data_IF_700535359969
#
_entry.id   IF_700535359969
#
_cell.length_a   1.000
_cell.length_b   1.000
_cell.length_c   1.000
_cell.angle_alpha   90.00
_cell.angle_beta   90.00
_cell.angle_gamma   90.00
#
_symmetry.space_group_name_H-M   'P 1'
#
loop_
_entity.id
_entity.type
_entity.pdbx_description
1 polymer ?
#
# COMPACT_ATOMS: atom_id res chain seq x y z
N UNK A 1 1.95 15.02 9.55
CA UNK A 1 1.74 13.48 8.23
C UNK A 1 3.05 13.90 7.53
N UNK A 2 4.28 12.96 7.78
CA UNK A 2 5.22 12.91 7.27
C UNK A 2 5.17 12.31 5.67
N UNK A 3 6.14 13.65 5.06
CA UNK A 3 5.90 13.04 3.50
C UNK A 3 7.10 13.19 3.35
N UNK A 4 7.89 12.12 3.07
CA UNK A 4 9.31 11.51 2.85
C UNK A 4 9.37 11.58 1.24
N UNK A 5 10.57 12.38 0.79
CA UNK A 5 10.64 12.66 -0.82
C UNK A 5 11.32 11.14 -1.57
N UNK A 6 10.31 10.56 -2.18
CA UNK A 6 11.31 9.33 -2.95
C UNK A 6 9.96 8.01 -3.33
N UNK A 7 9.31 8.10 -3.00
CA UNK A 7 8.57 7.01 -3.77
C UNK A 7 6.97 7.56 -3.94
N UNK A 8 6.22 7.43 -4.94
CA UNK A 8 4.93 7.86 -5.18
C UNK A 8 3.96 6.48 -4.57
N UNK A 9 3.42 7.09 -3.08
CA UNK A 9 2.70 6.46 -2.49
C UNK A 9 1.65 6.41 -3.86
N UNK A 10 1.08 5.22 -3.95
CA UNK A 10 -0.49 4.57 -4.87
C UNK A 10 -1.26 5.50 -4.20
N UNK A 11 -2.12 6.49 -4.48
CA UNK A 11 -3.70 7.04 -4.27
C UNK A 11 -4.62 5.78 -4.62
N UNK A 12 -5.68 6.10 -3.52
CA UNK A 12 -6.90 5.10 -3.53
C UNK A 12 -7.61 5.58 -5.35
N UNK A 13 -7.91 6.13 -5.91
CA UNK A 13 -8.34 6.27 -7.04
C UNK A 13 -7.24 5.60 -8.31
N UNK A 14 -5.48 5.42 -7.95
CA UNK A 14 -5.15 4.89 -8.83
C UNK A 14 -5.37 3.25 -8.37
N UNK A 15 -5.64 2.84 -7.14
CA UNK A 15 -5.95 1.60 -6.53
C UNK A 15 -6.79 0.90 -7.56
N UNK A 16 -7.88 1.58 -7.08
CA UNK A 16 -9.40 1.25 -7.95
C UNK A 16 -9.00 1.23 -9.25
N UNK A 17 -8.34 1.70 -9.87
CA UNK A 17 -7.72 1.52 -11.59
C UNK A 17 -7.07 0.11 -11.44
N UNK A 18 -5.87 0.12 -11.20
CA UNK A 18 -5.51 -1.23 -10.92
C UNK A 18 -6.38 -2.71 -11.19
N UNK A 19 -6.76 -2.02 -9.43
CA UNK A 19 -7.42 -3.81 -9.28
C UNK A 19 -8.76 -4.15 -10.53
N UNK A 20 -9.46 -2.67 -11.26
CA UNK A 20 -10.17 -3.08 -12.27
C UNK A 20 -9.39 -3.29 -13.38
N UNK A 21 -8.21 -3.44 -13.75
CA UNK A 21 -7.90 -3.97 -14.81
C UNK A 21 -7.88 -5.34 -14.54
N UNK A 22 -7.10 -5.65 -13.22
CA UNK A 22 -7.39 -7.46 -12.76
C UNK A 22 -8.44 -7.44 -12.35
N UNK A 23 -9.39 -7.40 -12.63
CA UNK A 23 -11.27 -7.55 -12.79
C UNK A 23 -11.77 -7.68 -10.88
N UNK A 24 -10.95 -6.75 -10.13
CA UNK A 24 -11.40 -6.83 -8.67
C UNK A 24 -11.96 -5.46 -9.00
N UNK A 25 -13.29 -5.31 -9.02
CA UNK A 25 -14.55 -3.55 -8.50
C UNK A 25 -14.26 -3.84 -6.93
N UNK A 26 -13.93 -2.49 -6.83
CA UNK A 26 -14.01 -1.90 -5.34
C UNK A 26 -13.78 -0.28 -5.54
N UNK A 27 -14.62 -0.06 -4.52
CA UNK A 27 -14.91 1.65 -4.30
C UNK A 27 -13.84 2.10 -4.05
N UNK A 28 -14.07 3.36 -3.77
CA UNK A 28 -12.84 3.94 -3.44
C UNK A 28 -12.22 4.06 -1.89
N UNK A 29 -13.66 3.71 -1.16
CA UNK A 29 -13.19 3.12 0.93
C UNK A 29 -12.98 1.89 0.71
N UNK A 30 -12.97 1.21 -0.66
CA UNK A 30 -12.50 -0.64 -0.24
C UNK A 30 -10.92 -0.21 -0.66
N UNK A 31 -10.44 0.43 -1.94
CA UNK A 31 -9.66 0.76 -1.67
C UNK A 31 -8.92 1.37 -1.00
N UNK A 32 -8.73 2.29 -0.08
CA UNK A 32 -8.02 2.98 1.13
C UNK A 32 -7.95 1.96 1.97
N UNK A 33 -8.69 0.95 2.30
CA UNK A 33 -8.53 0.22 3.22
C UNK A 33 -7.84 -0.85 2.71
N UNK A 34 -7.86 -1.87 1.70
CA UNK A 34 -6.53 -2.36 0.91
C UNK A 34 -5.44 -1.72 0.71
N UNK A 35 -5.16 -0.13 0.69
CA UNK A 35 -3.79 0.03 0.44
C UNK A 35 -3.17 0.42 1.95
N UNK A 36 -4.40 0.58 3.08
CA UNK A 36 -3.43 0.88 4.39
C UNK A 36 -3.15 -0.17 4.99
N UNK A 37 -3.50 -1.78 4.71
CA UNK A 37 -3.45 -3.15 5.03
C UNK A 37 -2.53 -3.65 4.44
N UNK A 38 -2.06 -3.13 3.24
CA UNK A 38 -0.82 -3.25 2.57
C UNK A 38 0.59 -2.59 2.63
N UNK A 39 0.63 -1.10 3.37
CA UNK A 39 1.72 -0.54 3.85
C UNK A 39 1.99 -1.31 5.31
N UNK A 40 0.58 -1.13 5.95
CA UNK A 40 1.17 -2.41 7.40
C UNK A 40 2.11 -2.98 7.42
N UNK A 41 1.61 -3.93 6.56
CA UNK A 41 1.77 -5.34 6.02
C UNK A 41 3.77 -5.07 5.80
N UNK A 42 3.99 -3.82 4.51
CA UNK A 42 5.13 -3.41 3.82
C UNK A 42 6.00 -3.38 5.02
N UNK A 43 6.04 -2.75 6.39
CA UNK A 43 6.44 -2.06 7.36
C UNK A 43 6.43 -2.88 7.84
N UNK A 44 5.73 -4.00 8.47
CA UNK A 44 6.22 -4.97 9.20
C UNK A 44 7.60 -5.95 8.95
N UNK A 45 7.17 -6.49 6.96
CA UNK A 45 7.98 -6.78 6.45
C UNK A 45 9.97 -6.63 6.50
N UNK A 46 9.47 -5.43 6.28
CA UNK A 46 10.38 -4.33 6.77
C UNK A 46 11.63 -4.17 7.66
N UNK A 47 10.53 -3.73 8.44
CA UNK A 47 11.02 -4.10 10.19
C UNK A 47 11.78 -5.09 10.24
N UNK A 48 11.15 -6.40 9.96
CA UNK A 48 11.64 -7.74 10.12
C UNK A 48 13.03 -8.49 9.20
N UNK A 49 12.76 -8.05 8.26
CA UNK A 49 13.90 -7.45 7.52
C UNK A 49 14.89 -6.99 8.00
N UNK A 50 14.85 -6.20 8.27
CA UNK A 50 16.44 -4.83 9.17
C UNK A 50 16.72 -5.83 10.62
N UNK A 51 16.09 -6.26 11.39
CA UNK A 51 16.04 -6.62 12.90
C UNK A 51 16.66 -7.77 12.75
N UNK A 52 16.75 -8.67 11.75
CA UNK A 52 17.59 -9.34 11.76
C UNK A 52 19.03 -9.25 11.77
N UNK A 53 19.58 -10.02 12.73
CA UNK A 53 21.04 -9.38 13.03
C UNK A 53 21.75 -10.84 12.56
N UNK A 54 23.00 -9.96 11.77
CA UNK A 54 23.99 -11.18 10.54
C UNK A 54 24.70 -12.29 11.59
#
# INVERSE_FOLDING_TARGET
MMVNEGGHKISPERAVKLLKEDGIDVTIEQAKVILDFMYEMAEIVVEQFLDTPE
#
